data_IF_499143841055
#
_entry.id   IF_499143841055
#
_cell.length_a   1.000
_cell.length_b   1.000
_cell.length_c   1.000
_cell.angle_alpha   90.00
_cell.angle_beta   90.00
_cell.angle_gamma   90.00
#
_symmetry.space_group_name_H-M   'P 1'
#
loop_
_entity.id
_entity.type
_entity.pdbx_description
1 polymer ?
#
# COMPACT_ATOMS: atom_id res chain seq x y z
N UNK A 1 3.90 15.87 17.90
CA UNK A 1 3.01 16.65 16.57
C UNK A 1 3.71 17.62 16.30
N UNK A 2 3.44 18.59 16.90
CA UNK A 2 3.95 20.10 16.61
C UNK A 2 5.03 20.16 16.62
N UNK A 3 6.20 19.67 17.32
CA UNK A 3 7.76 19.36 17.64
C UNK A 3 8.05 18.78 16.21
N UNK A 4 7.58 17.64 15.90
CA UNK A 4 8.07 16.78 14.50
C UNK A 4 7.43 17.97 13.44
N UNK A 5 6.12 18.98 13.09
CA UNK A 5 6.23 19.45 12.23
C UNK A 5 7.30 20.19 11.99
N UNK A 6 7.82 21.42 13.11
CA UNK A 6 8.48 22.40 13.24
C UNK A 6 9.94 21.95 12.88
N UNK A 7 10.38 20.73 13.64
CA UNK A 7 11.73 20.41 12.86
C UNK A 7 11.55 19.63 11.29
N UNK A 8 10.48 18.83 10.85
CA UNK A 8 10.15 19.00 9.07
C UNK A 8 10.05 20.19 8.30
N UNK A 9 10.08 21.61 9.08
CA UNK A 9 9.58 22.97 8.38
C UNK A 9 11.36 23.20 8.52
N UNK A 10 11.60 23.17 9.33
CA UNK A 10 13.47 23.63 9.78
C UNK A 10 14.43 22.96 8.63
N UNK A 11 14.19 21.62 8.97
CA UNK A 11 15.05 20.83 7.40
C UNK A 11 14.81 21.10 6.78
N UNK A 12 13.89 21.34 5.88
CA UNK A 12 13.10 21.76 4.42
C UNK A 12 13.62 23.43 3.95
N UNK A 13 13.61 24.17 4.54
CA UNK A 13 14.56 25.35 4.97
C UNK A 13 15.82 25.25 4.85
N UNK A 14 16.17 24.24 5.80
CA UNK A 14 18.08 24.30 5.75
C UNK A 14 18.16 23.55 4.36
N UNK A 15 17.77 23.00 3.88
CA UNK A 15 17.72 21.74 3.12
C UNK A 15 18.27 23.00 1.27
N UNK A 16 16.57 23.61 1.22
CA UNK A 16 16.54 24.91 0.15
C UNK A 16 17.69 25.51 0.41
N UNK A 17 17.75 26.51 1.79
CA UNK A 17 18.77 27.49 2.24
C UNK A 17 20.12 26.75 0.95
N UNK A 18 20.56 25.66 1.63
CA UNK A 18 21.76 24.91 1.11
C UNK A 18 22.03 24.71 -0.56
N UNK A 19 20.80 24.63 -1.23
CA UNK A 19 20.86 24.19 -2.52
C UNK A 19 21.07 25.93 -3.25
N UNK A 20 20.22 26.94 -2.95
CA UNK A 20 20.26 28.52 -3.03
C UNK A 20 21.90 28.89 -2.91
N UNK A 21 22.31 28.33 -1.68
CA UNK A 21 24.16 29.17 -1.17
C UNK A 21 24.90 28.01 -2.10
N UNK A 22 24.43 26.96 -3.06
CA UNK A 22 25.25 26.12 -3.36
C UNK A 22 26.07 25.25 -3.01
N UNK A 23 26.27 25.14 -1.43
CA UNK A 23 26.42 23.87 -0.53
C UNK A 23 26.19 22.49 -1.63
N UNK A 24 24.90 22.40 -2.16
CA UNK A 24 23.87 21.11 -2.58
C UNK A 24 23.66 21.24 -3.80
N UNK A 25 24.69 20.50 -4.74
CA UNK A 25 24.27 20.64 -6.27
C UNK A 25 23.02 20.89 -6.60
N UNK A 26 21.98 21.52 -7.30
CA UNK A 26 20.35 21.65 -7.89
C UNK A 26 20.30 20.20 -8.37
N UNK A 27 21.06 19.68 -8.93
CA UNK A 27 21.00 18.36 -9.03
C UNK A 27 20.18 16.89 -8.51
N UNK A 28 21.17 17.71 -6.86
CA UNK A 28 20.30 16.91 -5.44
C UNK A 28 18.47 17.22 -6.07
N UNK A 29 18.33 18.26 -5.79
CA UNK A 29 16.99 18.47 -5.71
C UNK A 29 16.54 17.65 -6.74
N UNK A 30 16.44 17.82 -8.56
CA UNK A 30 16.28 16.77 -9.30
C UNK A 30 16.05 15.51 -8.80
N UNK A 31 17.22 14.60 -8.45
CA UNK A 31 17.17 13.47 -8.09
C UNK A 31 16.05 13.45 -7.01
N UNK A 32 16.18 14.02 -5.91
CA UNK A 32 15.37 13.54 -4.80
C UNK A 32 13.56 13.42 -5.40
N UNK A 33 13.19 14.78 -6.32
CA UNK A 33 12.00 14.90 -6.87
C UNK A 33 12.00 13.65 -7.76
N UNK A 34 12.85 13.01 -8.17
CA UNK A 34 12.86 11.90 -9.21
C UNK A 34 11.93 10.82 -8.14
N UNK A 35 13.05 10.69 -7.84
CA UNK A 35 12.91 9.42 -6.37
C UNK A 35 11.87 9.22 -5.78
N UNK A 36 11.53 10.88 -5.44
CA UNK A 36 10.02 10.63 -4.27
C UNK A 36 8.90 10.40 -5.61
N UNK A 37 8.85 10.95 -6.37
CA UNK A 37 7.70 10.89 -8.02
C UNK A 37 7.49 9.15 -8.10
N UNK A 38 8.90 8.36 -8.19
CA UNK A 38 9.12 6.69 -8.36
C UNK A 38 8.29 6.12 -7.60
N UNK A 39 8.90 6.64 -6.25
CA UNK A 39 7.66 6.27 -4.57
C UNK A 39 6.44 6.38 -4.90
N UNK A 40 6.00 7.72 -4.86
CA UNK A 40 4.70 7.93 -5.06
C UNK A 40 3.77 7.18 -6.24
N UNK A 41 4.34 7.14 -7.10
CA UNK A 41 3.50 6.16 -8.34
C UNK A 41 3.43 4.71 -8.32
N UNK A 42 4.82 4.12 -7.49
CA UNK A 42 4.50 2.55 -7.15
C UNK A 42 3.29 2.24 -6.13
N UNK A 43 3.24 3.49 -5.03
CA UNK A 43 2.45 3.61 -3.71
C UNK A 43 1.23 3.55 -4.35
N UNK A 44 0.90 4.43 -5.39
CA UNK A 44 -0.21 4.44 -5.92
C UNK A 44 -0.73 3.38 -6.62
N UNK A 45 -0.09 2.89 -7.38
CA UNK A 45 -0.56 1.56 -9.00
C UNK A 45 -0.52 0.19 -7.15
N UNK A 46 0.14 0.38 -6.48
CA UNK A 46 -0.35 -0.64 -5.20
C UNK A 46 -1.50 -0.64 -4.88
N UNK A 47 -1.52 0.78 -4.61
CA UNK A 47 -3.49 0.84 -3.53
C UNK A 47 -4.14 0.58 -4.39
N UNK A 48 -4.07 1.27 -5.63
CA UNK A 48 -5.19 0.94 -6.88
C UNK A 48 -5.36 -0.98 -7.24
N UNK A 49 -4.02 -1.42 -6.98
CA UNK A 49 -4.46 -3.40 -6.95
C UNK A 49 -4.90 -3.62 -5.36
N UNK A 50 -4.63 -2.83 -4.10
CA UNK A 50 -5.14 -3.62 -3.33
C UNK A 50 -6.25 -2.82 -2.71
N UNK A 51 -7.75 -2.62 -3.65
CA UNK A 51 -8.86 -2.72 -3.14
C UNK A 51 -9.77 -2.80 -4.92
N UNK A 52 -11.15 -3.24 -4.12
CA UNK A 52 -12.03 -4.02 -4.98
C UNK A 52 -12.80 -2.70 -5.74
N UNK A 53 -12.78 -1.64 -4.85
CA UNK A 53 -13.72 -0.29 -4.97
C UNK A 53 -15.28 -0.68 -4.79
N UNK A 54 -15.89 -1.39 -4.43
CA UNK A 54 -17.48 -2.09 -5.00
C UNK A 54 -18.13 -1.12 -3.95
N UNK A 55 -17.74 -0.32 -3.09
CA UNK A 55 -18.28 0.67 -2.09
C UNK A 55 -18.36 2.26 -3.35
N UNK A 56 -18.87 2.24 -4.24
CA UNK A 56 -19.50 3.91 -4.62
C UNK A 56 -19.86 4.67 -4.63
N UNK A 57 -20.81 4.20 -2.91
CA UNK A 57 -21.47 5.53 -2.55
C UNK A 57 -20.76 5.81 -1.05
N UNK A 58 -19.31 5.60 -0.72
CA UNK A 58 -18.60 6.07 -0.08
C UNK A 58 -19.60 5.71 1.36
N UNK A 59 -20.34 4.76 1.69
CA UNK A 59 -20.91 4.41 2.91
C UNK A 59 -19.81 3.80 3.96
N UNK A 60 -20.31 4.13 5.33
CA UNK A 60 -19.35 3.23 6.07
C UNK A 60 -19.60 2.04 6.08
N UNK A 61 -18.12 1.58 6.09
CA UNK A 61 -17.90 -0.06 5.98
C UNK A 61 -17.49 -0.47 7.62
N UNK A 62 -18.24 -1.76 7.47
CA UNK A 62 -17.84 -2.56 8.70
C UNK A 62 -16.24 -3.24 8.10
N UNK A 63 -15.96 -3.72 9.25
CA UNK A 63 -14.36 -4.42 8.98
C UNK A 63 -14.79 -5.58 8.06
N UNK A 64 -15.52 -6.68 8.05
CA UNK A 64 -15.68 -7.13 7.20
C UNK A 64 -15.91 -6.69 5.51
N UNK A 65 -16.42 -6.28 5.60
CA UNK A 65 -17.04 -5.09 4.09
C UNK A 65 -15.45 -4.92 3.47
N UNK A 66 -15.25 -4.29 4.76
CA UNK A 66 -13.70 -3.41 4.06
C UNK A 66 -12.65 -4.38 3.88
N UNK A 67 -12.77 -5.63 4.75
CA UNK A 67 -11.83 -6.96 4.33
C UNK A 67 -12.15 -7.31 2.72
N UNK A 68 -13.61 -7.76 2.25
CA UNK A 68 -14.03 -7.91 0.78
C UNK A 68 -13.79 -6.96 0.13
N UNK A 69 -13.88 -5.65 0.33
CA UNK A 69 -13.56 -4.55 -0.76
C UNK A 69 -11.93 -4.92 -1.13
N UNK A 70 -11.08 -5.44 0.05
CA UNK A 70 -9.61 -5.56 -0.21
C UNK A 70 -8.83 -6.81 -0.60
N UNK A 71 -7.97 -6.65 -1.06
CA UNK A 71 -7.13 -7.90 -1.48
C UNK A 71 -5.68 -7.85 -0.94
N UNK A 72 -5.39 -9.48 -0.93
CA UNK A 72 -4.26 -10.09 -0.31
C UNK A 72 -3.63 -10.88 -1.51
N UNK A 73 -2.56 -9.88 -1.63
CA UNK A 73 -1.32 -10.46 -2.68
C UNK A 73 -0.08 -11.13 -1.99
N UNK A 74 0.08 -12.37 -1.56
CA UNK A 74 0.71 -13.20 -1.07
C UNK A 74 2.21 -12.99 -1.99
N UNK A 75 2.12 -13.38 -3.33
CA UNK A 75 3.23 -13.11 -4.64
C UNK A 75 4.24 -14.07 -3.76
N UNK A 76 5.02 -13.32 -4.40
CA UNK A 76 6.45 -13.70 -4.73
C UNK A 76 7.47 -13.19 -3.20
N UNK A 77 7.90 -14.64 -2.08
CA UNK A 77 8.22 -13.72 -0.96
C UNK A 77 9.84 -13.00 -0.73
N UNK A 78 10.42 -12.55 -1.96
CA UNK A 78 11.60 -11.47 -2.56
C UNK A 78 11.13 -10.77 -3.70
N UNK A 79 10.18 -10.27 -4.47
CA UNK A 79 9.64 -9.66 -4.99
C UNK A 79 8.73 -8.63 -4.91
N UNK A 80 8.00 -9.43 -4.34
CA UNK A 80 6.64 -8.70 -3.45
C UNK A 80 6.60 -7.85 -2.68
N UNK A 81 7.89 -7.81 -1.38
CA UNK A 81 8.21 -6.65 -0.66
C UNK A 81 9.12 -5.40 -1.33
N UNK A 82 9.48 -5.28 -2.65
CA UNK A 82 10.04 -4.29 -3.08
C UNK A 82 8.82 -3.57 -3.57
N UNK A 83 7.20 -3.95 -3.69
CA UNK A 83 6.96 -2.84 -4.15
C UNK A 83 5.38 -2.52 -3.06
N UNK A 84 5.20 -3.78 -1.88
CA UNK A 84 4.60 -3.92 -0.78
C UNK A 84 5.26 -4.17 0.19
N UNK A 85 6.27 -3.34 0.74
CA UNK A 85 6.86 -3.79 1.97
C UNK A 85 5.62 -3.65 3.48
N UNK A 86 6.82 -3.79 4.32
CA UNK A 86 6.10 -3.70 5.90
C UNK A 86 4.79 -4.68 5.85
N UNK A 87 4.37 -5.80 4.97
CA UNK A 87 3.27 -6.34 5.22
C UNK A 87 2.10 -6.07 3.86
N UNK A 88 2.28 -4.66 3.73
CA UNK A 88 0.60 -4.39 2.77
C UNK A 88 0.36 -5.31 1.77
N UNK A 89 1.18 -6.16 1.55
CA UNK A 89 0.75 -7.18 0.66
C UNK A 89 -0.73 -8.25 0.72
N UNK A 90 -0.63 -8.01 2.29
CA UNK A 90 -1.86 -8.57 3.16
C UNK A 90 -2.74 -7.84 3.73
N UNK A 91 -3.18 -6.69 2.57
CA UNK A 91 -4.08 -5.69 3.09
C UNK A 91 -5.85 -6.12 3.33
N UNK A 92 -6.20 -6.94 2.92
CA UNK A 92 -6.89 -7.16 3.24
C UNK A 92 -7.26 -8.33 4.93
N UNK A 93 -6.35 -9.01 5.03
CA UNK A 93 -5.90 -9.49 6.46
C UNK A 93 -5.89 -7.74 7.39
N UNK A 94 -5.28 -6.84 7.19
CA UNK A 94 -4.83 -5.78 7.43
C UNK A 94 -6.35 -5.14 8.10
N UNK A 95 -7.28 -5.37 7.40
CA UNK A 95 -8.73 -4.66 7.15
C UNK A 95 -9.76 -5.27 8.68
N UNK A 96 -9.30 -6.79 8.23
CA UNK A 96 -9.43 -7.52 9.05
C UNK A 96 -9.50 -7.21 10.68
N UNK A 97 -8.27 -7.18 10.64
CA UNK A 97 -7.39 -7.07 12.11
C UNK A 97 -6.21 -5.97 12.00
N UNK A 98 -7.02 -4.25 12.13
CA UNK A 98 -6.11 -3.33 11.97
C UNK A 98 -5.61 -2.95 13.03
N UNK A 99 -5.54 -3.65 13.94
CA UNK A 99 -4.87 -3.59 15.39
C UNK A 99 -3.48 -4.57 15.18
N UNK A 100 -3.05 -5.46 14.44
CA UNK A 100 -2.44 -6.51 14.12
C UNK A 100 -0.88 -5.73 13.82
N UNK A 101 0.10 -5.75 14.26
CA UNK A 101 1.49 -5.38 13.52
C UNK A 101 2.09 -6.14 12.53
N UNK A 102 2.20 -4.90 11.41
CA UNK A 102 2.46 -5.39 10.30
C UNK A 102 3.43 -6.37 9.61
N UNK A 103 4.30 -6.99 10.86
CA UNK A 103 4.82 -8.08 10.88
C UNK A 103 4.55 -9.26 11.26
N UNK A 104 3.33 -9.34 11.71
CA UNK A 104 2.36 -11.01 12.17
C UNK A 104 1.38 -10.61 11.25
N UNK A 105 0.77 -9.99 9.75
CA UNK A 105 0.06 -9.93 8.91
C UNK A 105 0.50 -11.47 8.14
N UNK A 106 1.40 -11.74 7.76
CA UNK A 106 2.21 -12.91 6.81
C UNK A 106 1.93 -14.09 7.41
N UNK A 107 1.87 -14.10 8.82
CA UNK A 107 1.15 -15.23 9.41
C UNK A 107 -0.23 -15.65 10.13
N UNK A 108 -0.77 -14.46 10.33
CA UNK A 108 -2.16 -14.64 10.41
C UNK A 108 -2.96 -14.45 9.00
N UNK A 109 -2.74 -14.10 8.21
CA UNK A 109 -3.03 -14.74 6.33
C UNK A 109 -3.19 -16.30 6.16
N UNK A 110 -1.63 -16.47 6.50
CA UNK A 110 -0.85 -17.91 6.70
C UNK A 110 -2.41 -19.34 7.42
N UNK A 111 -2.20 -18.66 8.31
CA UNK A 111 -3.34 -19.11 9.48
C UNK A 111 -4.67 -19.38 8.92
N UNK A 112 -5.26 -18.06 8.72
CA UNK A 112 -6.78 -18.17 8.25
C UNK A 112 -7.00 -18.47 7.22
N UNK A 113 -6.38 -18.64 5.51
CA UNK A 113 -6.26 -19.59 4.81
C UNK A 113 -5.75 -20.93 4.90
N UNK A 114 -5.43 -21.17 6.03
CA UNK A 114 -5.31 -22.99 6.04
C UNK A 114 -6.06 -23.25 7.01
N UNK A 115 -7.37 -22.70 7.83
CA UNK A 115 -8.43 -23.22 8.20
C UNK A 115 -9.94 -22.74 7.21
N UNK A 116 -9.87 -21.77 6.45
CA UNK A 116 -11.04 -21.57 5.62
C UNK A 116 -10.96 -21.73 4.62
N UNK A 117 -9.86 -22.27 3.92
CA UNK A 117 -10.04 -22.33 2.51
C UNK A 117 -9.99 -21.51 1.37
N UNK A 118 -9.45 -21.61 0.31
CA UNK A 118 -9.60 -20.92 -0.85
C UNK A 118 -11.61 -20.73 -1.29
N UNK A 119 -12.14 -21.26 -1.31
CA UNK A 119 -13.58 -21.36 -1.25
C UNK A 119 -13.94 -20.15 0.05
N UNK A 120 -13.04 -19.99 0.96
CA UNK A 120 -14.14 -19.06 1.44
C UNK A 120 -14.19 -17.57 1.30
N UNK A 121 -14.91 -16.81 2.08
CA UNK A 121 -15.46 -15.51 1.64
C UNK A 121 -13.77 -14.76 2.00
N UNK A 122 -12.48 -15.18 3.06
CA UNK A 122 -11.97 -14.54 2.82
C UNK A 122 -10.37 -15.33 1.88
N UNK A 123 -10.63 -16.70 1.54
CA UNK A 123 -10.04 -17.38 0.69
C UNK A 123 -10.64 -15.89 -0.83
N UNK A 124 -11.83 -16.04 -1.12
CA UNK A 124 -12.11 -14.98 -2.42
C UNK A 124 -10.94 -13.49 -2.33
N UNK A 125 -10.07 -12.92 -1.47
CA UNK A 125 -9.82 -11.93 -0.80
C UNK A 125 -8.22 -12.11 -1.45
N UNK A 126 -7.65 -13.29 -2.02
CA UNK A 126 -7.01 -13.66 -2.43
C UNK A 126 -6.01 -13.50 -3.62
N UNK A 127 -5.76 -12.83 -4.12
CA UNK A 127 -5.02 -12.74 -5.79
C UNK A 127 -3.56 -13.05 -5.63
N UNK A 128 -3.20 -13.92 -6.82
CA UNK A 128 -1.77 -14.23 -7.42
C UNK A 128 -0.86 -13.27 -7.53
N UNK A 129 -1.28 -11.76 -7.77
CA UNK A 129 -0.40 -10.63 -8.12
C UNK A 129 -0.96 -9.29 -8.68
N UNK A 130 0.18 -8.40 -8.39
CA UNK A 130 -0.47 -6.76 -8.63
C UNK A 130 -1.08 -6.79 -10.42
N UNK A 131 -0.42 -7.46 -10.97
CA UNK A 131 -1.13 -6.95 -12.98
C UNK A 131 -2.08 -7.77 -13.03
N UNK A 132 -3.04 -9.47 -12.47
CA UNK A 132 -4.09 -9.54 -11.97
C UNK A 132 -5.25 -8.80 -11.65
N UNK A 133 -4.70 -8.59 -10.15
CA UNK A 133 -5.68 -7.45 -9.58
C UNK A 133 -6.04 -5.84 -10.46
N UNK A 134 -5.10 -5.67 -10.77
CA UNK A 134 -5.44 -3.82 -12.09
C UNK A 134 -6.15 -4.11 -12.81
N UNK A 135 -5.80 -5.97 -13.86
CA UNK A 135 -6.61 -6.10 -14.72
C UNK A 135 -8.40 -6.56 -14.46
N UNK A 136 -8.54 -7.12 -13.65
CA UNK A 136 -9.56 -7.16 -12.45
C UNK A 136 -10.53 -5.94 -12.58
N UNK A 137 -9.69 -4.62 -12.08
CA UNK A 137 -10.54 -3.51 -12.21
C UNK A 137 -10.19 -2.55 -13.69
N UNK A 138 -9.77 -2.82 -14.23
CA UNK A 138 -9.73 -2.25 -15.55
C UNK A 138 -11.43 -3.21 -16.49
N UNK A 139 -11.45 -4.96 -16.31
CA UNK A 139 -12.46 -5.24 -16.83
C UNK A 139 -13.76 -4.78 -16.07
N UNK A 140 -13.86 -4.46 -14.79
CA UNK A 140 -14.97 -3.95 -14.07
C UNK A 140 -15.50 -2.26 -14.26
N UNK A 141 -14.65 -1.58 -14.97
CA UNK A 141 -15.26 -0.46 -15.47
C UNK A 141 -15.32 -0.54 -17.07
N UNK A 142 -15.72 -1.84 -17.83
CA UNK A 142 -15.63 -2.08 -19.04
C UNK A 142 -16.92 -2.46 -19.34
N UNK A 143 -17.54 -2.92 -18.29
CA UNK A 143 -18.80 -3.41 -17.95
C UNK A 143 -19.80 -2.47 -17.74
#
# INVERSE_FOLDING_TARGET
>A
WKIQEFLACVFAWAFLGAVLMEIIPAMALILWYFVETLIFMVNAIRTLGAHRYQNPKEDVMSYPSQMMDSVNIPGNRWMTPLWAPVGLRFHATHHLFPDLPYHALEEAHRRLFLDQGENSLYGQTVCLGLLPALNRLWKQEAS
#
